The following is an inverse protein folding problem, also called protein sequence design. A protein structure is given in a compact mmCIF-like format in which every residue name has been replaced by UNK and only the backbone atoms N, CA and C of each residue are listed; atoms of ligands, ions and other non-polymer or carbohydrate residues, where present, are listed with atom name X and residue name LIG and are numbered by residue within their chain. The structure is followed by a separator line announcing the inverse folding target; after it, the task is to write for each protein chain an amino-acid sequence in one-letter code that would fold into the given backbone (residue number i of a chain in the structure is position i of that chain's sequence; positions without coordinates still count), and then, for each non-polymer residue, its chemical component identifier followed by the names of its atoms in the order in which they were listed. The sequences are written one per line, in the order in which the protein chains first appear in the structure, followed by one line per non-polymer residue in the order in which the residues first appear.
data_IF_880989711561
#
_entry.id   IF_880989711561
#
_cell.length_a   1.000
_cell.length_b   1.000
_cell.length_c   1.000
_cell.angle_alpha   90.00
_cell.angle_beta   90.00
_cell.angle_gamma   90.00
#
_symmetry.space_group_name_H-M   'P 1'
#
loop_
_entity.id
_entity.type
_entity.pdbx_description
1 polymer ?
#
# COMPACT_ATOMS: atom_id res chain seq x y z
N UNK A 1 -0.67 -12.26 9.31
CA UNK A 1 -0.51 -11.50 7.65
C UNK A 1 1.06 -10.09 8.56
N UNK A 2 2.17 -10.25 7.85
CA UNK A 2 3.53 -9.21 7.92
C UNK A 2 2.89 -8.32 6.85
N UNK A 3 3.03 -6.78 7.16
CA UNK A 3 3.08 -5.77 6.23
C UNK A 3 4.30 -5.15 5.95
N UNK A 4 4.70 -4.98 4.62
CA UNK A 4 5.80 -3.94 4.50
C UNK A 4 5.48 -3.08 3.84
N UNK A 5 6.52 -2.25 3.23
CA UNK A 5 6.51 -1.23 2.07
C UNK A 5 7.60 -0.77 1.30
N UNK A 6 7.83 -0.21 -0.19
CA UNK A 6 8.77 0.35 -0.57
C UNK A 6 8.88 1.39 -0.39
N UNK A 7 9.95 2.43 -0.68
CA UNK A 7 10.55 3.64 -0.30
C UNK A 7 9.02 4.54 -1.24
N UNK A 8 8.70 3.89 -1.97
CA UNK A 8 8.02 5.08 -2.77
C UNK A 8 6.43 5.16 -1.63
N UNK A 9 6.17 4.01 -1.21
CA UNK A 9 4.78 4.49 -1.02
C UNK A 9 4.91 4.86 0.86
N UNK A 10 5.96 4.94 1.36
CA UNK A 10 6.58 5.50 2.58
C UNK A 10 6.72 6.81 2.76
N UNK A 11 7.43 7.48 1.50
CA UNK A 11 7.56 8.83 0.89
C UNK A 11 6.15 9.53 0.44
N UNK A 12 5.27 8.87 -0.29
CA UNK A 12 4.44 9.37 -0.58
C UNK A 12 3.05 9.61 0.80
N UNK A 13 2.79 8.63 1.52
CA UNK A 13 2.05 7.80 2.53
C UNK A 13 2.57 9.26 3.51
N UNK A 14 4.16 9.32 4.31
CA UNK A 14 4.60 10.54 4.88
C UNK A 14 4.14 11.85 4.19
N UNK A 15 4.01 12.02 3.16
CA UNK A 15 4.08 13.92 2.34
C UNK A 15 2.78 13.60 2.63
N UNK A 16 1.33 12.70 2.40
CA UNK A 16 -0.09 12.85 2.31
C UNK A 16 -0.32 13.07 3.71
N UNK A 17 0.02 12.12 4.61
CA UNK A 17 -0.09 12.35 6.01
C UNK A 17 0.02 13.89 6.47
N UNK A 18 1.39 14.48 6.42
CA UNK A 18 2.00 15.92 6.91
C UNK A 18 0.45 17.09 6.51
N UNK A 19 -0.35 16.55 5.17
CA UNK A 19 -1.36 17.49 4.99
C UNK A 19 -2.96 17.57 6.05
N UNK A 20 -3.41 18.76 6.02
CA UNK A 20 -4.45 18.28 6.98
C UNK A 20 -5.52 17.48 5.99
N UNK A 21 -5.55 18.20 4.83
CA UNK A 21 -6.51 17.56 3.54
C UNK A 21 -6.49 15.67 3.93
N UNK A 22 -5.20 15.13 3.74
CA UNK A 22 -4.83 14.05 4.00
C UNK A 22 -4.76 13.05 5.29
N UNK A 23 -5.06 14.00 6.39
CA UNK A 23 -4.71 13.43 7.84
C UNK A 23 -5.61 12.05 7.96
N UNK A 24 -6.40 11.85 7.51
CA UNK A 24 -7.85 10.38 7.52
C UNK A 24 -6.81 9.47 6.71
N UNK A 25 -5.49 9.70 5.81
CA UNK A 25 -4.57 8.28 5.30
C UNK A 25 -4.22 7.28 6.40
N UNK A 26 -3.43 7.67 7.41
CA UNK A 26 -3.12 7.04 8.54
C UNK A 26 -4.30 6.07 8.52
N UNK A 27 -5.00 6.69 9.49
CA UNK A 27 -6.50 5.67 10.11
C UNK A 27 -7.11 4.60 8.90
N UNK A 28 -7.14 4.92 7.44
CA UNK A 28 -7.13 4.24 6.36
C UNK A 28 -6.56 3.16 6.46
N UNK A 29 -5.23 3.34 6.58
CA UNK A 29 -4.20 2.64 6.16
C UNK A 29 -4.37 1.01 7.32
N UNK A 30 -4.55 1.49 8.72
CA UNK A 30 -5.12 1.33 9.76
C UNK A 30 -6.24 0.20 10.14
N UNK A 31 -7.50 0.85 9.26
CA UNK A 31 -8.39 0.48 9.28
C UNK A 31 -8.54 -1.04 8.15
N UNK A 32 -8.05 -0.40 7.20
CA UNK A 32 -8.32 -1.54 5.87
C UNK A 32 -7.06 -2.85 5.52
N UNK A 33 -5.69 -2.74 6.39
CA UNK A 33 -4.84 -3.22 6.14
C UNK A 33 -4.39 -4.48 7.50
N UNK A 34 -4.23 -3.60 8.79
CA UNK A 34 -3.63 -4.30 9.86
C UNK A 34 -5.01 -5.39 10.58
N UNK A 35 -5.17 -6.19 11.11
CA UNK A 35 -5.67 -7.25 11.42
C UNK A 35 -6.05 -7.62 10.77
N UNK A 36 -6.21 -8.38 9.25
CA UNK A 36 -6.49 -9.32 8.25
C UNK A 36 -5.41 -10.06 7.51
N UNK A 37 -5.94 -11.24 7.15
CA UNK A 37 -5.64 -12.06 6.44
C UNK A 37 -4.67 -11.72 4.86
N UNK A 38 -4.15 -11.91 4.00
CA UNK A 38 -3.90 -11.53 3.26
C UNK A 38 -5.31 -11.82 1.74
N UNK A 39 -6.09 -12.64 2.01
CA UNK A 39 -7.07 -13.41 1.34
C UNK A 39 -8.28 -12.32 1.47
N UNK A 40 -8.77 -12.08 3.07
CA UNK A 40 -8.95 -10.87 2.87
C UNK A 40 -8.73 -9.32 2.44
N UNK A 41 -8.32 -9.19 1.87
CA UNK A 41 -6.90 -8.57 1.45
C UNK A 41 -7.84 -8.78 -0.33
N UNK A 42 -7.56 -9.53 -0.56
CA UNK A 42 -7.81 -9.92 -2.21
C UNK A 42 -8.92 -8.80 -2.86
N UNK A 43 -9.63 -8.16 -2.61
CA UNK A 43 -10.71 -7.75 -3.21
C UNK A 43 -9.91 -6.23 -3.48
N UNK A 44 -10.70 -5.97 -5.09
CA UNK A 44 -9.65 -4.63 -5.66
C UNK A 44 -9.64 -5.37 -7.21
N UNK A 45 -9.24 -4.49 -7.80
CA UNK A 45 -9.01 -4.63 -9.23
C UNK A 45 -7.24 -5.27 -9.51
N UNK A 46 -7.49 -6.66 -9.71
CA UNK A 46 -6.23 -7.32 -9.95
C UNK A 46 -5.56 -6.65 -11.29
N UNK A 47 -3.96 -6.54 -11.10
CA UNK A 47 -3.01 -5.64 -12.50
C UNK A 47 -2.58 -6.60 -12.63
N UNK A 48 -2.69 -8.36 -12.35
CA UNK A 48 -1.53 -9.42 -12.93
C UNK A 48 -3.07 -10.29 -13.22
N UNK A 49 -2.56 -11.50 -13.09
CA UNK A 49 -3.70 -12.76 -13.41
C UNK A 49 -2.96 -14.11 -12.67
N UNK A 50 -2.11 -13.30 -11.43
CA UNK A 50 -1.66 -14.08 -10.51
C UNK A 50 -2.97 -14.77 -9.28
N UNK A 51 -3.20 -15.59 -9.20
CA UNK A 51 -3.89 -16.31 -7.85
C UNK A 51 -3.05 -16.31 -6.70
N UNK A 52 -2.19 -16.40 -6.69
CA UNK A 52 -1.20 -17.19 -5.50
C UNK A 52 -0.21 -15.81 -5.17
N UNK A 53 -0.01 -14.95 -5.96
CA UNK A 53 0.46 -13.70 -5.88
C UNK A 53 0.03 -12.54 -6.13
N UNK A 54 -1.69 -11.76 -5.90
CA UNK A 54 -2.15 -10.93 -6.23
C UNK A 54 -1.58 -9.67 -6.31
N UNK A 55 -1.05 -8.41 -7.74
CA UNK A 55 -1.03 -7.58 -7.26
C UNK A 55 -2.31 -6.92 -7.93
N UNK A 56 -2.85 -5.99 -6.93
CA UNK A 56 -4.30 -5.28 -6.45
C UNK A 56 -3.96 -3.87 -6.47
N UNK A 57 -5.09 -3.01 -7.57
CA UNK A 57 -4.91 -1.79 -6.76
C UNK A 57 -6.40 -1.72 -6.37
N UNK A 58 -6.58 -0.94 -5.61
CA UNK A 58 -7.80 -0.67 -4.42
C UNK A 58 -8.11 1.02 -3.90
N UNK A 59 -9.42 0.88 -4.46
CA UNK A 59 -10.07 2.41 -3.90
C UNK A 59 -10.14 2.22 -2.49
N UNK A 60 -9.43 3.02 -1.43
CA UNK A 60 -9.85 3.09 -0.19
C UNK A 60 -10.74 4.59 -0.09
N UNK A 61 -12.30 4.41 0.51
CA UNK A 61 -13.07 5.15 0.71
C UNK A 61 -13.41 6.08 -0.76
N UNK A 62 -14.76 6.97 -0.74
CA UNK A 62 -15.55 6.92 -1.85
C UNK A 62 -14.41 8.60 -2.49
N UNK A 63 -15.51 9.42 -3.09
CA UNK A 63 -15.27 10.35 -4.04
C UNK A 63 -13.62 10.98 -3.94
N UNK A 64 -13.33 11.13 -2.51
CA UNK A 64 -12.17 11.61 -1.93
C UNK A 64 -11.14 10.56 -1.27
N UNK A 65 -11.36 9.27 -1.59
CA UNK A 65 -10.64 8.48 -1.02
C UNK A 65 -9.14 8.09 -2.21
N UNK A 66 -8.23 7.26 -1.56
CA UNK A 66 -7.22 6.95 -1.95
C UNK A 66 -7.29 5.86 -2.98
N UNK A 67 -6.21 5.75 -3.66
CA UNK A 67 -5.73 4.20 -4.52
C UNK A 67 -4.27 4.09 -4.24
N UNK A 68 -4.60 2.53 -3.70
CA UNK A 68 -3.42 2.09 -3.66
C UNK A 68 -3.27 0.83 -4.33
N UNK A 69 -1.42 0.50 -4.44
CA UNK A 69 -1.20 -0.48 -4.62
C UNK A 69 -0.31 -1.36 -4.51
N UNK A 70 -0.83 -2.52 -4.28
CA UNK A 70 0.07 -3.42 -3.43
C UNK A 70 0.07 -4.81 -3.94
N UNK A 71 0.86 -5.52 -3.65
CA UNK A 71 1.31 -6.85 -3.79
C UNK A 71 0.95 -7.93 -2.65
N UNK A 72 0.34 -9.05 -2.66
CA UNK A 72 -0.03 -10.16 -1.36
C UNK A 72 1.00 -11.43 -2.26
N UNK A 73 0.96 -12.08 -1.07
CA UNK A 73 2.04 -13.15 -0.94
C UNK A 73 1.26 -14.06 -0.16
N UNK A 74 0.31 -14.84 -0.75
CA UNK A 74 -0.24 -15.74 0.18
C UNK A 74 0.43 -16.78 1.04
N UNK A 75 1.55 -17.73 -0.01
CA UNK A 75 2.14 -18.45 0.73
C UNK A 75 3.29 -18.18 2.24
N UNK A 76 3.42 -16.87 2.37
CA UNK A 76 3.99 -16.29 3.23
C UNK A 76 3.20 -15.68 4.81
N UNK A 77 1.98 -14.83 4.12
CA UNK A 77 0.92 -14.14 4.30
C UNK A 77 1.44 -12.84 4.51
N UNK A 78 1.80 -12.35 3.22
CA UNK A 78 2.68 -11.37 3.24
C UNK A 78 1.89 -10.08 2.56
N UNK A 79 1.98 -8.97 3.37
CA UNK A 79 1.33 -7.52 2.07
C UNK A 79 2.58 -6.93 1.85
N UNK A 80 2.57 -5.98 0.31
CA UNK A 80 3.54 -5.07 0.25
C UNK A 80 2.98 -4.12 -0.27
N UNK A 81 2.68 -3.06 0.54
CA UNK A 81 2.24 -1.87 0.06
C UNK A 81 3.31 -0.97 -0.72
N UNK A 82 2.80 -1.04 -2.21
CA UNK A 82 3.82 -0.32 -2.88
C UNK A 82 3.64 1.57 -3.28
N UNK A 83 2.07 1.93 -3.79
CA UNK A 83 2.05 2.82 -3.89
C UNK A 83 0.89 3.44 -3.15
N UNK A 84 1.21 5.17 -3.16
CA UNK A 84 -0.18 5.53 -2.74
C UNK A 84 -0.53 6.82 -3.04
N UNK A 85 -1.83 7.59 -3.55
CA UNK A 85 -2.50 8.60 -4.06
C UNK A 85 -3.74 8.83 -4.13
N UNK A 86 -3.98 10.01 -3.89
CA UNK A 86 -5.38 10.28 -3.34
C UNK A 86 -5.95 10.76 -4.74
N UNK A 87 -7.55 10.40 -5.07
CA UNK A 87 -8.04 10.21 -6.32
C UNK A 87 -8.42 12.02 -6.82
N UNK A 88 -8.67 12.43 -5.60
CA UNK A 88 -9.36 14.19 -5.64
C UNK A 88 -8.35 15.02 -4.64
N UNK A 89 -8.58 16.45 -5.06
CA UNK A 89 -7.56 17.24 -4.56
C UNK A 89 -6.31 17.74 -5.29
N UNK A 90 -5.36 18.27 -4.22
CA UNK A 90 -4.21 19.24 -4.55
C UNK A 90 -3.03 18.38 -5.50
N UNK A 91 -2.94 16.98 -4.22
CA UNK A 91 -1.81 15.55 -4.96
C UNK A 91 -3.14 14.85 -6.03
N UNK A 92 -4.97 14.91 -6.09
CA UNK A 92 -5.49 13.85 -6.92
C UNK A 92 -4.94 13.49 -8.62
N UNK A 93 -4.64 12.65 -8.91
CA UNK A 93 -3.71 11.91 -10.05
C UNK A 93 -4.74 11.14 -10.37
N UNK A 94 -4.77 10.66 -12.12
CA UNK A 94 -5.45 9.64 -12.39
C UNK A 94 -4.85 8.54 -11.94
N UNK A 95 -5.57 7.21 -12.63
CA UNK A 95 -4.60 6.19 -12.48
C UNK A 95 -3.49 6.05 -12.91
N UNK A 96 -2.26 5.16 -12.59
CA UNK A 96 -1.22 4.86 -13.41
C UNK A 96 -1.29 4.40 -14.24
N UNK A 97 -0.68 5.06 -15.15
CA UNK A 97 -0.31 3.98 -16.48
C UNK A 97 0.06 3.02 -16.64
N UNK A 98 -0.25 1.72 -17.73
CA UNK A 98 0.65 0.61 -17.62
C UNK A 98 1.87 0.42 -17.50
N UNK A 99 2.89 1.41 -17.92
CA UNK A 99 4.14 1.51 -18.09
C UNK A 99 4.69 1.62 -16.63
N UNK A 100 3.60 2.72 -15.55
CA UNK A 100 4.04 2.63 -14.57
C UNK A 100 3.81 1.50 -13.33
N UNK A 101 2.40 1.17 -13.67
CA UNK A 101 2.06 -0.25 -13.35
C UNK A 101 3.30 -1.25 -13.10
N UNK A 102 3.54 -1.78 -14.44
CA UNK A 102 4.76 -2.55 -14.52
C UNK A 102 5.87 -1.97 -13.97
N UNK A 103 6.76 -1.03 -13.36
CA UNK A 103 7.58 -0.77 -13.28
C UNK A 103 7.40 -0.78 -11.89
N UNK A 104 6.09 -0.62 -10.74
CA UNK A 104 6.27 -0.61 -9.65
C UNK A 104 6.47 -1.85 -8.93
N UNK A 105 5.75 -3.12 -10.15
CA UNK A 105 5.55 -4.42 -9.88
C UNK A 105 7.20 -5.17 -9.79
N UNK A 106 7.94 -4.65 -10.90
CA UNK A 106 9.22 -5.09 -10.91
C UNK A 106 9.98 -4.44 -9.84
N UNK A 107 10.03 -3.14 -9.48
CA UNK A 107 10.51 -2.63 -8.43
C UNK A 107 10.30 -3.30 -7.26
N UNK A 108 8.74 -3.73 -6.74
CA UNK A 108 8.64 -4.58 -5.06
C UNK A 108 9.10 -5.45 -5.20
N UNK A 109 9.62 -6.39 -6.67
CA UNK A 109 9.98 -7.89 -6.54
C UNK A 109 11.36 -7.47 -6.07
N UNK A 110 12.50 -6.40 -7.02
CA UNK A 110 13.51 -6.25 -6.53
C UNK A 110 14.16 -5.68 -5.20
N UNK A 111 13.23 -4.93 -4.57
CA UNK A 111 12.85 -4.73 -3.18
C UNK A 111 12.86 -5.95 -1.90
N UNK A 112 11.89 -6.90 -2.46
CA UNK A 112 11.61 -8.37 -2.08
C UNK A 112 12.90 -8.80 -1.57
N UNK A 113 13.79 -8.90 -2.70
CA UNK A 113 14.99 -9.63 -3.15
C UNK A 113 16.17 -9.29 -2.39
N UNK A 114 16.40 -8.13 -2.57
CA UNK A 114 17.29 -6.70 -1.48
C UNK A 114 16.91 -6.77 -0.47
N UNK A 115 15.88 -6.91 0.32
CA UNK A 115 15.51 -6.61 1.75
C UNK A 115 15.50 -5.48 2.14
N UNK A 116 15.23 -4.21 0.70
CA UNK A 116 15.22 -3.09 0.75
C UNK A 116 13.50 -2.70 0.80
N UNK A 117 12.97 -2.48 2.09
CA UNK A 117 11.36 -2.75 2.74
C UNK A 117 11.70 -1.96 3.74
N UNK A 118 10.16 -1.51 4.31
CA UNK A 118 9.95 -1.04 5.66
C UNK A 118 9.30 -2.01 6.51
N UNK A 119 9.24 -2.49 7.17
CA UNK A 119 8.12 -3.30 8.11
C UNK A 119 7.09 -1.99 8.95
N UNK A 120 5.78 -2.45 8.88
CA UNK A 120 5.15 -1.57 9.48
C UNK A 120 4.54 -2.31 10.50
N UNK A 121 4.66 -1.41 11.58
CA UNK A 121 4.06 -2.09 13.29
C UNK A 121 3.20 -0.38 13.35
N UNK A 122 2.19 -0.90 13.97
CA UNK A 122 1.39 -0.48 14.99
C UNK A 122 2.47 -0.02 16.40
N UNK A 123 2.04 1.42 16.54
CA UNK A 123 2.81 1.75 18.10
C UNK A 123 1.80 1.01 19.16
N UNK A 124 2.33 1.30 20.49
CA UNK A 124 1.60 0.95 21.70
C UNK A 124 0.75 0.76 21.63
N UNK A 125 -0.53 2.38 21.31
CA UNK A 125 -1.55 2.85 21.37
C UNK A 125 -2.35 2.17 20.10
N UNK A 126 -1.81 1.32 19.25
CA UNK A 126 -2.89 0.86 17.91
C UNK A 126 -3.21 2.29 16.82
N UNK A 127 -2.80 3.25 17.11
CA UNK A 127 -3.03 4.22 16.43
C UNK A 127 -2.43 5.28 15.25
N UNK A 128 -0.83 4.94 15.68
CA UNK A 128 0.02 5.13 14.68
C UNK A 128 1.12 3.79 14.23
N UNK A 129 1.56 4.50 12.92
CA UNK A 129 2.18 3.66 11.75
C UNK A 129 3.62 3.38 11.91
N UNK A 130 4.61 2.67 12.89
CA UNK A 130 5.79 2.86 12.63
C UNK A 130 6.43 2.17 11.39
N UNK A 131 7.60 2.85 11.37
CA UNK A 131 8.38 1.93 9.80
C UNK A 131 9.52 2.01 10.00
N UNK A 132 10.09 0.37 10.18
CA UNK A 132 11.50 -0.12 10.83
C UNK A 132 12.29 -0.63 9.50
N UNK A 133 12.90 0.17 9.15
CA UNK A 133 13.66 -0.94 7.81
C UNK A 133 14.49 -2.18 8.24
N UNK A 134 14.27 -3.03 7.36
CA UNK A 134 14.80 -4.08 7.25
C UNK A 134 16.38 -3.98 6.49
#
# INVERSE_FOLDING_TARGET
MEIFCIQDFKTEFEKLSSKKSYQSIEKDVITYFFNKTSEELASGTRLNNSDKTPYIKKRLKGSGGYRFYFLLIYKSDSLYLMFVHPKTGSYGVDNLDNKSIAYLYKKVLACIKSGNLYKLELDETGNAIQFKKL
#
